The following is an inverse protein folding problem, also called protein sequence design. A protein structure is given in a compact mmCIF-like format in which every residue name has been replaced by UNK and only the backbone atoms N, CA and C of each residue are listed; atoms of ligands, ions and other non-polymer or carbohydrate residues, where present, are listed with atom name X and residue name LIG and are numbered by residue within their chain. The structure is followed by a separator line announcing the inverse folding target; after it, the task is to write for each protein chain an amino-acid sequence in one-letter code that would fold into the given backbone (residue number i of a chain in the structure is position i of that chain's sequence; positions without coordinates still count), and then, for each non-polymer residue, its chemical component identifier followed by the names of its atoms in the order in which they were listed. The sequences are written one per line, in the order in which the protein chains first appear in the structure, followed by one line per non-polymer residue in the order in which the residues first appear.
data_IF_780147780273
#
_entry.id   IF_780147780273
#
_cell.length_a   1.000
_cell.length_b   1.000
_cell.length_c   1.000
_cell.angle_alpha   90.00
_cell.angle_beta   90.00
_cell.angle_gamma   90.00
#
_symmetry.space_group_name_H-M   'P 1'
#
loop_
_entity.id
_entity.type
_entity.pdbx_description
1 polymer ?
#
# COMPACT_ATOMS: atom_id res chain seq x y z
N UNK A 1 39.53 14.05 12.72
CA UNK A 1 39.15 14.41 11.28
C UNK A 1 38.21 13.68 10.68
N UNK A 2 37.28 14.35 10.53
CA UNK A 2 35.96 13.31 9.64
C UNK A 2 36.15 13.83 7.69
N UNK A 3 36.58 13.12 7.26
CA UNK A 3 36.79 13.29 5.51
C UNK A 3 35.86 14.09 4.75
N UNK A 4 36.21 15.40 4.33
CA UNK A 4 35.15 16.21 3.95
C UNK A 4 33.48 15.73 2.85
N UNK A 5 34.37 14.72 2.21
CA UNK A 5 33.35 13.94 1.19
C UNK A 5 32.30 13.03 2.32
N UNK A 6 32.83 12.48 3.46
CA UNK A 6 32.08 11.80 4.31
C UNK A 6 30.57 12.93 4.94
N UNK A 7 31.47 14.19 5.05
CA UNK A 7 30.52 15.22 5.29
C UNK A 7 29.51 16.06 4.70
N UNK A 8 29.78 16.03 3.46
CA UNK A 8 29.21 16.27 2.36
C UNK A 8 27.38 15.62 2.11
N UNK A 9 28.39 14.42 1.67
CA UNK A 9 27.34 12.70 1.60
C UNK A 9 26.70 12.17 2.70
N UNK A 10 27.38 12.60 3.97
CA UNK A 10 26.13 12.33 5.15
C UNK A 10 25.33 13.64 5.02
N UNK A 11 25.60 15.40 5.03
CA UNK A 11 24.43 16.11 4.81
C UNK A 11 23.62 16.24 3.62
N UNK A 12 24.19 15.27 2.39
CA UNK A 12 22.84 15.27 1.18
C UNK A 12 22.20 14.02 1.47
N UNK A 13 22.34 12.51 2.57
CA UNK A 13 21.31 11.93 2.69
C UNK A 13 20.46 12.44 3.91
N UNK A 14 21.12 13.41 4.45
CA UNK A 14 20.09 14.27 5.35
C UNK A 14 19.15 14.75 4.88
N UNK A 15 19.21 15.79 3.79
CA UNK A 15 18.79 16.37 3.02
C UNK A 15 17.61 16.42 2.59
N UNK A 16 17.84 14.69 1.40
CA UNK A 16 17.23 13.77 0.97
C UNK A 16 16.13 13.06 2.33
N UNK A 17 16.74 13.09 2.85
CA UNK A 17 16.23 12.03 4.57
C UNK A 17 14.53 13.02 4.71
N UNK A 18 15.16 14.62 4.85
CA UNK A 18 13.90 15.72 5.19
C UNK A 18 12.96 16.01 4.03
N UNK A 19 13.66 15.72 2.67
CA UNK A 19 12.47 15.74 1.55
C UNK A 19 11.61 14.52 1.69
N UNK A 20 11.77 13.69 2.11
CA UNK A 20 10.93 12.56 2.12
C UNK A 20 10.13 12.99 3.87
N UNK A 21 9.99 13.27 4.75
CA UNK A 21 9.17 14.23 5.41
C UNK A 21 8.32 14.43 4.94
N UNK A 22 6.63 14.21 4.86
CA UNK A 22 5.72 14.49 4.70
C UNK A 22 5.08 15.52 6.35
N UNK A 23 4.86 16.91 6.13
CA UNK A 23 3.81 17.34 7.10
C UNK A 23 2.62 16.14 6.95
N UNK A 24 2.15 16.73 8.74
CA UNK A 24 1.12 16.15 9.03
C UNK A 24 -0.37 16.38 8.18
N UNK A 25 -0.60 17.41 7.80
CA UNK A 25 -1.54 18.26 6.55
C UNK A 25 -1.35 17.63 5.34
N UNK A 26 -0.07 17.72 4.94
CA UNK A 26 0.32 16.78 3.45
C UNK A 26 0.11 15.41 4.00
N UNK A 27 0.22 14.38 5.26
CA UNK A 27 -0.15 13.40 4.74
C UNK A 27 -1.17 12.79 5.21
N UNK A 28 -2.46 13.81 5.76
CA UNK A 28 -4.05 13.34 5.81
C UNK A 28 -4.51 14.01 4.55
N UNK A 29 -3.63 14.83 3.49
CA UNK A 29 -4.54 14.87 2.25
C UNK A 29 -4.60 13.88 1.13
N UNK A 30 -3.27 13.31 0.98
CA UNK A 30 -2.98 12.17 1.08
C UNK A 30 -3.79 11.17 0.87
N UNK A 31 -4.35 10.58 2.23
CA UNK A 31 -5.38 9.60 2.56
C UNK A 31 -6.18 10.15 2.02
N UNK A 32 -7.20 11.51 2.00
CA UNK A 32 -7.84 12.14 1.03
C UNK A 32 -8.41 11.73 -0.26
N UNK A 33 -6.83 11.94 -0.98
CA UNK A 33 -6.80 11.68 -2.13
C UNK A 33 -6.77 10.00 -2.44
N UNK A 34 -6.31 9.42 -1.79
CA UNK A 34 -6.04 7.91 -1.93
C UNK A 34 -7.43 7.19 -2.25
N UNK A 35 -8.39 8.02 -0.66
CA UNK A 35 -9.89 7.61 -0.47
C UNK A 35 -11.13 7.73 -2.68
N UNK A 36 -10.18 8.71 -2.59
CA UNK A 36 -10.64 9.42 -4.13
C UNK A 36 -10.81 8.78 -5.51
N UNK A 37 -9.15 7.54 -5.11
CA UNK A 37 -8.64 6.80 -6.08
C UNK A 37 -9.69 5.69 -6.39
N UNK A 38 -9.41 5.36 -4.49
CA UNK A 38 -10.20 3.85 -4.38
C UNK A 38 -11.65 3.84 -4.94
N UNK A 39 -12.02 5.07 -4.62
CA UNK A 39 -13.55 4.82 -4.59
C UNK A 39 -14.14 5.19 -6.39
N UNK A 40 -13.35 5.62 -7.20
CA UNK A 40 -13.33 5.68 -8.50
C UNK A 40 -12.88 4.38 -9.12
N UNK A 41 -11.80 3.35 -8.96
CA UNK A 41 -11.86 2.50 -9.29
C UNK A 41 -12.52 1.75 -9.15
N UNK A 42 -13.34 1.46 -7.92
CA UNK A 42 -14.33 0.30 -7.43
C UNK A 42 -15.67 -0.34 -8.58
N UNK A 43 -16.09 1.12 -9.29
CA UNK A 43 -17.16 0.89 -10.27
C UNK A 43 -16.65 0.21 -11.41
N UNK A 44 -15.23 0.65 -11.76
CA UNK A 44 -14.72 0.22 -12.84
C UNK A 44 -14.41 -1.47 -12.79
N UNK A 45 -14.10 -1.89 -11.53
CA UNK A 45 -13.32 -3.36 -11.19
C UNK A 45 -14.92 -3.89 -11.50
N UNK A 46 -15.81 -3.32 -10.83
CA UNK A 46 -16.75 -4.30 -10.74
C UNK A 46 -17.98 -4.51 -12.12
N UNK A 47 -18.13 -3.47 -13.36
CA UNK A 47 -18.26 -3.32 -14.50
C UNK A 47 -17.15 -4.47 -15.14
N UNK A 48 -16.07 -4.63 -14.87
CA UNK A 48 -14.78 -5.33 -15.84
C UNK A 48 -15.16 -6.58 -15.15
N UNK A 49 -15.51 -7.01 -14.39
CA UNK A 49 -16.13 -8.26 -13.39
C UNK A 49 -17.55 -9.06 -14.25
N UNK A 50 -17.97 -7.90 -14.39
CA UNK A 50 -19.37 -8.57 -15.11
C UNK A 50 -19.39 -8.50 -16.75
N UNK A 51 -18.70 -7.69 -16.79
CA UNK A 51 -18.68 -8.29 -18.78
C UNK A 51 -17.26 -9.25 -18.70
N UNK A 52 -16.42 -9.15 -17.92
CA UNK A 52 -15.52 -11.12 -18.03
C UNK A 52 -16.76 -12.12 -17.82
N UNK A 53 -17.80 -11.95 -16.73
CA UNK A 53 -18.24 -12.98 -16.58
C UNK A 53 -19.16 -13.37 -17.70
N UNK A 54 -20.04 -12.35 -18.42
CA UNK A 54 -20.91 -12.59 -19.39
C UNK A 54 -19.93 -12.42 -20.63
N UNK A 55 -18.55 -12.25 -21.27
CA UNK A 55 -17.90 -12.49 -22.27
C UNK A 55 -17.33 -13.81 -22.23
N UNK A 56 -16.85 -14.48 -20.91
CA UNK A 56 -16.71 -16.17 -20.92
C UNK A 56 -18.06 -17.03 -21.14
N UNK A 57 -19.24 -16.51 -20.04
CA UNK A 57 -20.54 -17.80 -20.94
C UNK A 57 -21.05 -17.60 -22.12
N UNK A 58 -20.39 -16.17 -22.98
CA UNK A 58 -20.47 -16.44 -24.33
C UNK A 58 -19.43 -17.18 -25.52
N UNK A 59 -18.58 -16.91 -25.33
CA UNK A 59 -17.13 -17.97 -25.29
C UNK A 59 -17.89 -19.20 -25.21
N UNK A 60 -17.57 -19.79 -23.92
CA UNK A 60 -18.02 -20.90 -23.43
C UNK A 60 -19.30 -21.52 -24.61
N UNK A 61 -20.85 -20.87 -24.81
CA UNK A 61 -21.73 -21.13 -25.59
C UNK A 61 -21.29 -21.11 -27.26
N UNK A 62 -20.77 -20.87 -27.67
CA UNK A 62 -19.92 -20.41 -28.67
C UNK A 62 -18.97 -21.40 -29.26
N UNK A 63 -18.37 -21.76 -28.15
CA UNK A 63 -17.32 -23.09 -28.75
C UNK A 63 -18.04 -24.28 -28.23
N UNK A 64 -19.22 -23.72 -27.51
CA UNK A 64 -20.08 -25.80 -28.00
C UNK A 64 -20.89 -25.86 -28.87
N UNK A 65 -21.11 -24.73 -28.96
CA UNK A 65 -22.51 -24.71 -30.63
C UNK A 65 -21.20 -25.07 -31.92
N UNK A 66 -20.15 -24.36 -31.89
CA UNK A 66 -19.52 -24.51 -32.80
C UNK A 66 -19.25 -26.76 -32.94
N UNK A 67 -19.38 -27.36 -32.14
CA UNK A 67 -19.35 -29.21 -32.24
C UNK A 67 -20.74 -29.87 -32.74
N UNK A 68 -21.48 -28.68 -33.36
CA UNK A 68 -22.99 -29.04 -33.51
C UNK A 68 -22.70 -29.00 -35.02
N UNK A 69 -22.97 -30.05 -35.54
CA UNK A 69 -22.62 -30.25 -37.48
C UNK A 69 -23.88 -29.46 -37.93
N UNK A 70 -24.94 -29.03 -37.91
CA UNK A 70 -26.13 -28.59 -38.25
C UNK A 70 -26.15 -26.89 -37.94
N UNK A 71 -24.83 -25.99 -37.72
CA UNK A 71 -25.42 -24.54 -37.59
C UNK A 71 -24.04 -24.27 -38.58
N UNK A 72 -24.99 -23.34 -38.72
CA UNK A 72 -24.41 -21.81 -40.15
C UNK A 72 -23.36 -21.20 -38.99
N UNK A 73 -21.63 -21.63 -38.92
CA UNK A 73 -20.96 -21.30 -38.14
C UNK A 73 -20.44 -19.66 -38.10
N UNK A 74 -20.92 -18.83 -38.97
CA UNK A 74 -20.78 -17.20 -39.13
C UNK A 74 -22.06 -16.91 -38.59
N UNK A 75 -23.11 -17.16 -38.71
CA UNK A 75 -24.29 -16.39 -38.18
C UNK A 75 -25.28 -16.78 -36.72
N UNK A 76 -24.70 -18.23 -36.70
CA UNK A 76 -25.38 -18.99 -35.83
C UNK A 76 -24.20 -18.99 -34.62
N UNK A 77 -23.11 -19.05 -34.42
CA UNK A 77 -22.14 -19.23 -33.52
C UNK A 77 -21.46 -17.55 -33.44
N UNK A 78 -20.45 -17.82 -34.33
CA UNK A 78 -19.60 -16.38 -34.50
C UNK A 78 -20.23 -15.10 -34.30
N UNK A 79 -20.46 -14.89 -34.78
CA UNK A 79 -21.61 -13.54 -35.48
C UNK A 79 -22.75 -13.49 -33.36
N UNK A 80 -23.12 -14.30 -32.99
CA UNK A 80 -23.92 -13.82 -31.90
C UNK A 80 -23.08 -14.32 -30.72
N UNK A 81 -22.40 -15.21 -30.39
CA UNK A 81 -21.43 -15.76 -29.22
C UNK A 81 -19.73 -15.28 -29.49
N UNK A 82 -19.41 -15.93 -30.42
CA UNK A 82 -17.58 -15.60 -29.93
C UNK A 82 -17.24 -14.24 -30.75
N UNK A 83 -17.63 -13.25 -31.30
CA UNK A 83 -17.12 -12.15 -31.90
C UNK A 83 -17.64 -11.16 -30.60
N UNK A 84 -18.96 -11.28 -30.05
CA UNK A 84 -19.17 -10.38 -28.80
C UNK A 84 -18.77 -10.66 -27.64
N UNK A 85 -18.12 -11.75 -27.64
CA UNK A 85 -16.99 -12.43 -26.15
C UNK A 85 -15.56 -12.27 -26.61
N UNK A 86 -15.47 -11.77 -27.55
CA UNK A 86 -13.78 -11.11 -27.83
C UNK A 86 -14.14 -9.71 -27.60
N UNK A 87 -14.82 -9.12 -28.08
CA UNK A 87 -14.91 -7.83 -27.82
C UNK A 87 -15.66 -7.24 -26.80
N UNK A 88 -15.95 -8.17 -25.92
CA UNK A 88 -16.51 -7.87 -24.55
C UNK A 88 -15.00 -7.95 -23.81
N UNK A 89 -14.33 -9.01 -23.73
CA UNK A 89 -12.76 -9.06 -23.36
C UNK A 89 -11.69 -8.06 -24.01
N UNK A 90 -11.69 -7.51 -25.05
CA UNK A 90 -11.31 -6.21 -25.29
C UNK A 90 -11.65 -5.19 -24.18
N UNK A 91 -12.83 -4.68 -24.68
CA UNK A 91 -13.15 -3.95 -23.36
C UNK A 91 -12.96 -3.98 -21.89
N UNK A 92 -13.18 -5.25 -21.52
CA UNK A 92 -12.74 -5.43 -20.02
C UNK A 92 -11.08 -4.91 -19.94
N UNK A 93 -10.50 -5.65 -20.66
CA UNK A 93 -9.36 -5.32 -20.95
C UNK A 93 -8.60 -3.82 -20.50
N UNK A 94 -9.28 -3.22 -21.49
CA UNK A 94 -9.36 -1.69 -21.25
C UNK A 94 -9.44 -1.21 -20.01
N UNK A 95 -11.01 -1.40 -19.40
CA UNK A 95 -11.48 -0.86 -18.06
C UNK A 95 -10.26 -1.59 -16.88
N UNK A 96 -10.03 -2.58 -16.74
CA UNK A 96 -9.00 -2.80 -15.68
C UNK A 96 -7.30 -2.38 -15.90
N UNK A 97 -7.28 -1.80 -17.37
CA UNK A 97 -5.98 -0.92 -17.32
C UNK A 97 -6.35 0.61 -16.57
N UNK A 98 -7.56 0.46 -16.69
CA UNK A 98 -7.91 2.34 -15.94
C UNK A 98 -7.85 1.95 -14.47
N UNK A 99 -8.68 1.04 -13.85
CA UNK A 99 -8.74 0.62 -12.99
C UNK A 99 -7.14 0.42 -11.86
N UNK A 100 -5.95 -0.62 -13.03
CA UNK A 100 -5.00 -0.34 -12.19
C UNK A 100 -4.21 0.60 -12.62
N UNK A 101 -4.39 1.61 -12.79
CA UNK A 101 -3.89 3.07 -13.14
C UNK A 101 -4.06 3.96 -11.69
N UNK A 102 -5.66 3.85 -11.67
CA UNK A 102 -5.78 4.49 -10.05
C UNK A 102 -5.32 3.37 -9.30
N UNK A 103 -5.29 2.53 -8.88
CA UNK A 103 -4.77 1.65 -7.73
C UNK A 103 -2.89 1.64 -7.82
N UNK A 104 -2.23 1.84 -8.59
CA UNK A 104 -1.01 2.31 -9.11
C UNK A 104 -0.91 3.40 -8.40
N UNK A 105 -1.85 4.48 -8.51
CA UNK A 105 -1.64 6.02 -7.76
C UNK A 105 -1.78 5.44 -6.48
N UNK A 106 -2.68 4.64 -5.88
CA UNK A 106 -3.01 4.76 -4.95
C UNK A 106 -1.54 3.88 -3.91
N UNK A 107 -1.18 2.94 -4.59
CA UNK A 107 0.31 2.08 -4.22
C UNK A 107 0.88 3.03 -3.60
N UNK A 108 1.66 4.22 -4.86
CA UNK A 108 2.27 4.86 -5.07
C UNK A 108 2.62 5.93 -3.90
N UNK A 109 0.97 6.36 -3.22
CA UNK A 109 1.22 7.35 -2.34
C UNK A 109 1.01 6.80 -1.14
N UNK A 110 -0.15 5.56 -0.71
CA UNK A 110 0.47 5.15 0.16
C UNK A 110 2.21 4.76 0.46
N UNK A 111 2.84 4.58 -0.26
CA UNK A 111 4.47 3.83 -0.47
C UNK A 111 4.88 5.58 0.28
N UNK A 112 4.51 6.37 -0.16
CA UNK A 112 5.00 7.73 0.19
C UNK A 112 4.95 8.23 1.42
N UNK A 113 3.27 8.31 2.17
CA UNK A 113 3.27 8.40 3.45
C UNK A 113 4.00 6.93 4.42
N UNK A 114 4.33 5.91 4.12
CA UNK A 114 4.99 4.50 4.60
C UNK A 114 6.72 4.94 4.76
N UNK A 115 6.62 5.74 3.44
CA UNK A 115 8.16 6.13 3.64
C UNK A 115 8.59 7.28 4.86
N UNK A 116 7.77 8.13 4.66
CA UNK A 116 7.79 9.20 5.59
C UNK A 116 7.53 9.02 7.27
N UNK A 117 6.50 8.22 7.48
CA UNK A 117 6.68 7.90 8.76
C UNK A 117 7.79 6.49 9.33
N UNK A 118 8.47 5.97 8.32
CA UNK A 118 9.61 5.12 8.29
C UNK A 118 10.81 6.10 8.60
N UNK A 119 10.94 7.12 7.69
CA UNK A 119 12.10 8.36 7.99
C UNK A 119 12.02 9.33 9.35
N UNK A 120 10.78 9.40 9.54
CA UNK A 120 10.10 10.07 11.10
C UNK A 120 10.73 9.32 12.20
N UNK A 121 10.69 7.97 12.26
CA UNK A 121 10.93 6.94 13.57
C UNK A 121 12.07 6.54 13.30
N UNK A 122 12.96 6.46 12.44
CA UNK A 122 14.49 6.88 12.25
C UNK A 122 15.20 7.75 12.34
N UNK A 123 14.12 9.18 12.66
CA UNK A 123 15.11 10.30 12.81
C UNK A 123 14.92 10.17 14.70
N UNK A 124 13.73 9.90 14.84
CA UNK A 124 14.42 9.85 16.52
C UNK A 124 14.93 9.07 16.41
N UNK A 125 15.34 7.78 16.36
CA UNK A 125 16.00 6.68 16.95
C UNK A 125 17.06 6.95 16.49
N UNK A 126 17.73 8.21 15.17
CA UNK A 126 19.31 8.65 15.38
C UNK A 126 19.72 10.27 16.54
N UNK A 127 18.22 10.46 16.59
CA UNK A 127 18.62 11.28 17.89
C UNK A 127 18.33 11.20 19.46
N UNK A 128 18.35 9.83 19.30
CA UNK A 128 17.94 9.32 20.91
C UNK A 128 19.97 9.43 21.65
N UNK A 129 19.82 9.28 22.76
CA UNK A 129 21.36 8.61 23.15
C UNK A 129 21.48 6.86 23.49
N UNK A 130 22.57 6.02 23.38
CA UNK A 130 22.60 5.36 23.37
C UNK A 130 21.83 4.74 24.86
N UNK A 131 21.22 3.68 24.80
CA UNK A 131 20.54 3.28 26.16
C UNK A 131 19.50 3.76 26.57
N UNK A 132 18.73 4.97 25.89
CA UNK A 132 17.45 5.71 26.31
C UNK A 132 16.12 5.15 24.63
N UNK A 133 16.74 4.07 23.74
CA UNK A 133 16.28 4.06 22.89
C UNK A 133 15.30 2.81 23.43
N UNK A 134 14.37 2.53 23.59
CA UNK A 134 13.02 1.41 23.58
C UNK A 134 11.84 1.73 22.80
N UNK A 135 11.46 -0.24 22.50
CA UNK A 135 10.03 -0.14 21.66
C UNK A 135 9.42 0.65 22.20
N UNK A 136 8.81 0.76 23.30
CA UNK A 136 7.81 1.48 24.15
C UNK A 136 7.81 2.83 23.63
N UNK A 137 9.18 3.80 23.58
CA UNK A 137 9.27 5.03 23.78
C UNK A 137 9.09 4.91 21.92
N UNK A 138 9.49 4.66 20.97
CA UNK A 138 9.30 4.50 20.28
C UNK A 138 7.56 4.26 19.72
N UNK A 139 7.40 3.48 19.86
CA UNK A 139 5.64 3.27 19.97
C UNK A 139 4.60 3.99 20.15
N UNK A 140 4.98 5.14 21.30
CA UNK A 140 4.70 6.47 22.01
C UNK A 140 4.49 7.20 20.92
N UNK A 141 5.71 7.70 20.68
CA UNK A 141 6.56 8.77 19.05
C UNK A 141 5.59 8.03 18.31
N UNK A 142 5.35 7.28 17.95
CA UNK A 142 4.59 6.89 16.23
C UNK A 142 3.64 7.48 16.54
N UNK A 143 2.23 6.90 17.56
CA UNK A 143 1.38 7.10 17.87
C UNK A 143 1.10 8.82 17.86
N UNK A 144 1.73 9.44 18.95
CA UNK A 144 1.50 10.82 19.29
C UNK A 144 2.25 11.70 17.98
N UNK A 145 3.15 11.33 17.56
CA UNK A 145 3.87 12.46 16.33
C UNK A 145 3.65 11.97 15.03
N UNK A 146 4.13 10.61 14.84
CA UNK A 146 4.55 9.99 13.13
C UNK A 146 2.92 10.05 12.48
N UNK A 147 1.84 9.21 13.67
CA UNK A 147 0.82 9.15 12.57
C UNK A 147 -0.54 10.05 12.94
N UNK A 148 -1.00 10.53 12.34
CA UNK A 148 -2.07 11.76 12.13
C UNK A 148 -3.56 11.18 12.87
N UNK A 149 -4.02 11.66 14.01
CA UNK A 149 -5.52 11.32 14.27
C UNK A 149 -6.35 11.14 13.89
N UNK A 150 -6.28 12.09 12.56
CA UNK A 150 -7.23 11.70 11.58
C UNK A 150 -7.56 10.46 10.85
N UNK A 151 -6.20 9.57 11.04
CA UNK A 151 -5.98 8.42 9.85
C UNK A 151 -6.82 7.53 10.19
N UNK A 152 -7.44 6.58 9.26
CA UNK A 152 -8.63 5.57 9.89
C UNK A 152 -7.81 4.57 9.90
N UNK A 153 -8.20 3.70 10.87
CA UNK A 153 -7.57 2.30 11.24
C UNK A 153 -6.47 1.03 10.10
N UNK A 154 -7.86 1.09 9.12
CA UNK A 154 -7.56 0.91 8.09
C UNK A 154 -5.69 1.26 7.04
N UNK A 155 -6.02 2.56 6.87
CA UNK A 155 -5.30 3.17 6.33
C UNK A 155 -3.76 3.50 7.38
N UNK A 156 -3.86 3.37 8.63
CA UNK A 156 -2.71 3.27 9.47
C UNK A 156 -2.10 1.28 9.50
N UNK A 157 -3.23 0.63 9.08
CA UNK A 157 -2.73 -0.95 9.02
C UNK A 157 -1.75 -0.90 7.68
N UNK A 158 -2.49 -0.27 6.81
CA UNK A 158 -1.58 -0.59 5.72
C UNK A 158 -0.23 0.67 5.38
N UNK A 159 -0.21 1.72 5.74
CA UNK A 159 0.93 2.48 5.95
C UNK A 159 2.04 1.77 6.51
N UNK A 160 1.85 1.13 7.68
CA UNK A 160 2.58 0.38 8.39
C UNK A 160 3.20 -0.60 7.93
N UNK A 161 2.25 -1.25 7.08
CA UNK A 161 2.83 -2.65 6.82
C UNK A 161 3.30 -2.36 5.66
N UNK A 162 3.39 -1.55 4.81
CA UNK A 162 4.23 -0.98 3.71
C UNK A 162 5.53 -0.21 3.78
N UNK A 163 5.71 0.39 5.47
CA UNK A 163 7.03 1.13 5.83
C UNK A 163 7.70 0.31 6.44
N UNK A 164 7.58 -1.57 6.09
CA UNK A 164 9.05 -2.04 6.48
C UNK A 164 9.81 -1.43 5.60
N UNK A 165 11.12 -2.23 6.73
CA UNK A 165 12.66 -1.81 6.03
C UNK A 165 13.13 -2.64 4.44
N UNK A 166 12.09 -3.76 4.83
CA UNK A 166 12.58 -4.59 3.05
C UNK A 166 11.53 -4.52 2.40
N UNK A 167 10.26 -3.81 2.31
CA UNK A 167 9.50 -3.06 1.33
C UNK A 167 10.20 -1.94 0.51
N UNK A 168 10.34 -0.90 1.59
CA UNK A 168 10.93 0.21 1.35
C UNK A 168 12.37 -0.22 0.42
N UNK A 169 13.36 -0.41 0.56
CA UNK A 169 14.57 -1.05 0.19
C UNK A 169 13.84 -1.85 -1.58
N UNK A 170 13.04 -2.14 -1.66
CA UNK A 170 13.13 -2.59 -3.15
C UNK A 170 12.28 -1.37 -4.01
N UNK A 171 11.96 -0.43 -3.48
CA UNK A 171 10.99 0.52 -4.13
C UNK A 171 12.06 2.18 -4.19
N UNK A 172 12.22 2.23 -2.92
CA UNK A 172 13.27 3.16 -2.54
C UNK A 172 14.97 2.77 -2.73
N UNK A 173 15.74 3.97 -3.27
CA UNK A 173 17.75 2.95 -2.72
C UNK A 173 17.81 3.48 -1.35
N UNK A 174 16.98 2.46 -0.32
CA UNK A 174 17.60 2.35 1.76
C UNK A 174 18.71 1.59 1.72
N UNK A 175 19.20 2.04 2.48
CA UNK A 175 20.31 1.31 2.89
C UNK A 175 20.36 0.82 4.73
N UNK A 176 20.34 -0.77 4.84
CA UNK A 176 19.55 -0.93 5.93
C UNK A 176 20.40 -0.06 7.16
N UNK A 177 19.61 -0.13 7.88
CA UNK A 177 20.14 0.68 9.70
C UNK A 177 20.19 -0.17 10.61
N UNK A 178 21.15 -0.12 11.44
CA UNK A 178 20.87 -0.41 12.83
C UNK A 178 19.60 -0.68 13.49
N UNK A 179 18.78 0.10 13.06
CA UNK A 179 17.26 0.83 13.88
C UNK A 179 16.26 0.06 13.22
N UNK A 180 16.49 -0.78 11.69
CA UNK A 180 15.34 -1.17 11.10
C UNK A 180 14.22 -2.14 12.03
N UNK A 181 15.07 -2.88 12.75
CA UNK A 181 14.57 -4.36 13.54
C UNK A 181 13.63 -3.38 14.54
N UNK A 182 14.59 -2.65 15.43
CA UNK A 182 13.66 -1.32 16.56
C UNK A 182 12.30 -1.20 16.27
N UNK A 183 12.30 -0.46 14.57
CA UNK A 183 10.74 0.14 14.02
C UNK A 183 10.20 -0.69 13.38
N UNK A 184 10.46 -2.03 12.90
CA UNK A 184 9.63 -2.93 11.93
C UNK A 184 8.88 -3.47 13.59
N UNK A 185 9.24 -3.72 14.86
CA UNK A 185 8.48 -3.99 16.41
C UNK A 185 7.52 -2.86 16.48
N UNK A 186 7.93 -1.92 16.11
CA UNK A 186 7.06 -1.12 17.04
C UNK A 186 6.03 -0.64 15.94
N UNK A 187 6.26 -1.16 14.33
CA UNK A 187 5.15 -0.57 13.47
C UNK A 187 4.58 -1.96 13.71
N UNK A 188 4.60 -3.35 13.77
CA UNK A 188 4.25 -4.65 14.19
C UNK A 188 3.53 -4.32 15.54
N UNK A 189 3.66 -3.98 16.58
CA UNK A 189 2.64 -3.78 17.91
C UNK A 189 2.16 -2.82 17.79
N UNK A 190 1.94 -1.95 16.80
CA UNK A 190 0.62 -0.40 16.89
C UNK A 190 -0.08 -1.58 15.95
N UNK A 191 0.51 -1.96 14.70
CA UNK A 191 -0.83 -2.86 13.59
C UNK A 191 -1.79 -3.79 14.62
N UNK A 192 -0.75 -4.67 15.01
CA UNK A 192 -1.71 -5.75 16.16
C UNK A 192 -2.72 -5.30 16.95
N UNK A 193 -1.85 -3.89 17.45
CA UNK A 193 -3.38 -3.13 18.76
C UNK A 193 -3.96 -2.25 17.60
N UNK A 194 -4.44 -2.22 16.57
CA UNK A 194 -5.19 -1.48 16.23
C UNK A 194 -6.64 -1.93 16.09
N UNK A 195 -7.08 -3.25 15.96
CA UNK A 195 -7.94 -3.66 15.89
C UNK A 195 -8.77 -4.31 17.33
N UNK A 196 -7.71 -4.47 18.61
CA UNK A 196 -7.82 -4.83 19.92
C UNK A 196 -9.11 -4.03 20.53
N UNK A 197 -9.74 -4.34 21.42
CA UNK A 197 -10.60 -3.70 22.09
C UNK A 197 -10.36 -4.29 23.89
N UNK A 198 -10.80 -3.29 24.36
CA UNK A 198 -10.37 -3.62 26.36
C UNK A 198 -9.16 -3.81 26.91
N UNK A 199 -10.06 -5.54 27.71
CA UNK A 199 -8.60 -5.81 27.78
C UNK A 199 -7.69 -6.43 26.91
N UNK A 200 -7.88 -7.04 25.94
CA UNK A 200 -6.55 -7.74 24.87
C UNK A 200 -5.97 -6.41 24.67
N UNK A 201 -6.32 -4.99 24.82
CA UNK A 201 -5.53 -3.87 24.21
C UNK A 201 -4.84 -3.43 25.47
N UNK A 202 -4.72 -3.47 26.30
CA UNK A 202 -4.10 -3.23 27.69
C UNK A 202 -3.44 -4.45 27.78
N UNK A 203 -3.68 -5.93 27.81
CA UNK A 203 -2.65 -6.85 27.85
C UNK A 203 -1.34 -6.71 26.77
N UNK A 204 -2.16 -6.29 25.68
CA UNK A 204 -1.06 -5.74 24.70
C UNK A 204 -0.01 -4.85 24.70
N UNK A 205 -0.28 -3.87 25.24
CA UNK A 205 0.45 -2.82 25.44
C UNK A 205 1.43 -2.73 26.51
N UNK A 206 0.71 -3.78 27.46
CA UNK A 206 1.81 -4.14 28.86
C UNK A 206 2.86 -5.02 27.92
N UNK A 207 2.80 -6.35 27.02
CA UNK A 207 4.20 -6.44 27.12
C UNK A 207 5.25 -5.57 26.42
N UNK A 208 4.57 -4.26 26.44
CA UNK A 208 5.99 -3.31 25.78
C UNK A 208 6.76 -3.30 27.30
N UNK A 209 6.36 -3.32 28.27
CA UNK A 209 6.89 -2.97 29.40
C UNK A 209 8.42 -4.17 30.18
N UNK A 210 7.55 -5.52 29.20
CA UNK A 210 8.37 -6.54 29.57
C UNK A 210 9.68 -6.65 29.13
N UNK A 211 9.63 -6.25 27.75
CA UNK A 211 10.98 -6.71 26.65
C UNK A 211 11.96 -4.91 26.97
#
# INVERSE_FOLDING_TARGET
MIPLQKLEQAARSFYDQELLMLSRDNKLSLQDEIHKHKIKSLPIIFFSALMMTGALFALCIGTILCFINDLFFLYEVFLPFILPGILSLAFTALLLYFAWKEQNLVSQKQLQVATSCYFESLALCKSCEPGKLSVKRLVEFIQDEVLPTGFSKRFIFAVLTLAKPSLLAKESSFTKTPFDEIIEKAFSHIREGLYLSGSDKLDHDSQLNQN
#
